data_IF_046462274546
#
_entry.id   IF_046462274546
#
_cell.length_a   1.000
_cell.length_b   1.000
_cell.length_c   1.000
_cell.angle_alpha   90.00
_cell.angle_beta   90.00
_cell.angle_gamma   90.00
#
_symmetry.space_group_name_H-M   'P 1'
#
loop_
_entity.id
_entity.type
_entity.pdbx_description
1 polymer ?
#
# COMPACT_ATOMS: atom_id res chain seq x y z
N UNK A 1 -9.22 5.84 -7.95
CA UNK A 1 -10.20 5.52 -6.55
C UNK A 1 -9.39 7.19 -6.26
N UNK A 2 -10.65 7.84 -5.92
CA UNK A 2 -10.11 9.17 -5.15
C UNK A 2 -9.53 9.43 -3.47
N UNK A 3 -10.37 7.84 -2.99
CA UNK A 3 -10.19 8.22 -1.52
C UNK A 3 -8.34 7.82 -1.45
N UNK A 4 -7.58 8.59 -0.54
CA UNK A 4 -6.72 8.15 -0.77
C UNK A 4 -6.49 8.59 1.72
N UNK A 5 -4.90 8.03 2.08
CA UNK A 5 -4.79 8.25 3.54
C UNK A 5 -3.66 8.77 3.31
N UNK A 6 -3.05 8.98 4.52
CA UNK A 6 -1.84 9.17 5.27
C UNK A 6 -1.48 8.35 6.99
N UNK A 7 -0.20 8.13 7.00
CA UNK A 7 -0.17 7.44 8.41
C UNK A 7 0.14 8.55 9.44
N UNK A 8 -0.82 8.66 10.37
CA UNK A 8 -0.13 9.56 11.49
C UNK A 8 0.56 9.11 12.58
N UNK A 9 0.81 10.08 13.42
CA UNK A 9 1.86 9.31 14.71
C UNK A 9 1.51 8.27 15.88
N UNK A 10 -0.13 8.08 15.31
CA UNK A 10 -0.85 7.13 16.26
C UNK A 10 -0.42 5.78 15.42
N UNK A 11 -0.16 5.56 14.12
CA UNK A 11 0.17 4.89 13.44
C UNK A 11 -2.02 4.62 12.66
N UNK A 12 -2.51 5.35 12.68
CA UNK A 12 -3.82 5.60 12.54
C UNK A 12 -4.04 6.10 11.11
N UNK A 13 -4.71 5.65 9.85
CA UNK A 13 -5.07 6.20 8.97
C UNK A 13 -6.09 7.70 9.06
N UNK A 14 -5.55 8.53 8.33
CA UNK A 14 -6.46 9.70 8.41
C UNK A 14 -6.36 9.39 6.49
N UNK A 15 -8.05 9.67 6.48
CA UNK A 15 -8.45 9.69 5.06
C UNK A 15 -8.56 11.39 4.17
N UNK A 16 -8.06 11.35 3.10
CA UNK A 16 -8.12 12.86 2.48
C UNK A 16 -8.02 12.36 0.58
N UNK A 17 -8.88 13.34 0.00
CA UNK A 17 -9.09 13.28 -1.41
C UNK A 17 -7.61 14.45 -2.30
N UNK A 18 -7.04 14.57 -1.10
CA UNK A 18 -5.75 15.41 -1.65
C UNK A 18 -4.72 14.41 -1.83
N UNK A 19 -4.00 14.82 -2.57
CA UNK A 19 -2.65 14.19 -3.25
C UNK A 19 -1.27 14.06 -2.06
N UNK A 20 -1.60 15.61 -1.25
CA UNK A 20 -0.38 15.47 -0.44
C UNK A 20 -1.28 15.54 0.49
N UNK A 21 -0.08 15.34 1.72
CA UNK A 21 -0.64 15.46 3.42
C UNK A 21 0.34 16.30 4.20
N UNK A 22 -0.51 16.89 5.61
CA UNK A 22 -0.31 18.42 5.82
C UNK A 22 1.40 18.50 5.96
N UNK A 23 1.85 17.67 6.00
CA UNK A 23 3.40 17.70 6.32
C UNK A 23 4.56 17.27 4.68
N UNK A 24 3.92 17.58 3.54
CA UNK A 24 4.36 17.11 2.62
C UNK A 24 4.67 16.27 1.86
N UNK A 25 4.20 14.67 2.69
CA UNK A 25 4.19 13.44 2.58
C UNK A 25 3.16 12.90 1.15
N UNK A 26 3.18 12.35 0.53
CA UNK A 26 2.77 11.82 -0.55
C UNK A 26 1.58 11.03 -0.44
N UNK A 27 0.28 10.92 -0.38
CA UNK A 27 -0.86 10.68 0.16
C UNK A 27 -1.47 8.91 -0.59
N UNK A 28 -1.43 7.72 0.18
CA UNK A 28 -1.47 6.68 -0.38
C UNK A 28 -3.37 6.39 -1.19
N UNK A 29 -3.32 5.37 -1.78
CA UNK A 29 -4.48 4.82 -2.62
C UNK A 29 -5.12 4.00 -0.79
N UNK A 30 -6.04 4.65 -0.59
CA UNK A 30 -6.75 3.85 0.30
C UNK A 30 -7.40 2.43 0.37
N UNK A 31 -7.50 1.73 -1.23
CA UNK A 31 -8.20 1.06 -1.91
C UNK A 31 -6.93 -0.23 -2.05
N UNK A 32 -7.33 -1.48 -1.79
CA UNK A 32 -6.87 -2.59 -2.16
C UNK A 32 -5.97 -2.51 -3.28
N UNK A 33 -4.75 -3.34 -4.08
CA UNK A 33 -4.69 -3.40 -5.40
C UNK A 33 -5.50 -4.47 -5.71
N UNK A 34 -5.85 -4.68 -6.70
CA UNK A 34 -7.23 -5.45 -7.53
C UNK A 34 -6.51 -7.21 -6.86
N UNK A 35 -7.62 -8.12 -6.92
CA UNK A 35 -7.36 -9.30 -6.83
C UNK A 35 -7.20 -10.11 -8.13
N UNK A 36 -6.51 -11.26 -8.87
CA UNK A 36 -6.57 -11.51 -9.85
C UNK A 36 -6.41 -13.07 -9.76
N UNK A 37 -7.58 -14.18 -10.30
CA UNK A 37 -6.72 -15.55 -10.08
C UNK A 37 -5.66 -15.97 -10.96
N UNK A 38 -5.65 -15.18 -11.86
CA UNK A 38 -4.32 -15.63 -13.21
C UNK A 38 -2.62 -15.01 -12.29
N UNK A 39 -2.87 -14.43 -11.70
CA UNK A 39 -1.53 -13.40 -11.26
C UNK A 39 -0.45 -13.89 -11.92
N UNK A 40 -0.11 -13.53 -12.76
CA UNK A 40 1.18 -13.87 -13.94
C UNK A 40 2.57 -13.43 -13.70
N UNK A 41 2.36 -12.64 -12.07
CA UNK A 41 3.62 -12.48 -11.91
C UNK A 41 3.63 -12.88 -10.07
N UNK A 42 2.97 -13.55 -9.68
CA UNK A 42 2.57 -14.40 -8.51
C UNK A 42 4.13 -14.65 -8.03
N UNK A 43 5.25 -15.26 -8.85
CA UNK A 43 6.24 -16.02 -8.51
C UNK A 43 7.24 -15.30 -8.47
N UNK A 44 7.23 -13.74 -8.98
CA UNK A 44 8.29 -12.56 -8.37
C UNK A 44 7.75 -11.96 -7.05
N UNK A 45 6.53 -11.85 -7.02
CA UNK A 45 6.30 -11.43 -5.84
C UNK A 45 6.57 -12.11 -4.86
N UNK A 46 6.62 -13.34 -4.60
CA UNK A 46 6.92 -14.42 -3.82
C UNK A 46 8.17 -13.98 -3.47
N UNK A 47 9.49 -14.53 -4.31
CA UNK A 47 10.59 -13.97 -4.34
C UNK A 47 11.24 -13.07 -3.94
N UNK A 48 10.49 -12.09 -4.26
CA UNK A 48 10.75 -10.91 -3.61
C UNK A 48 10.63 -10.84 -1.71
N UNK A 49 9.44 -11.04 -1.66
CA UNK A 49 8.97 -11.38 -0.06
C UNK A 49 9.87 -12.01 0.88
N UNK A 50 10.45 -13.21 0.14
CA UNK A 50 11.63 -14.13 0.62
C UNK A 50 13.00 -13.39 0.86
N UNK A 51 12.98 -12.35 -0.35
CA UNK A 51 14.29 -11.80 0.01
C UNK A 51 14.49 -10.87 1.06
N UNK A 52 13.64 -10.13 1.47
CA UNK A 52 13.84 -9.44 2.27
C UNK A 52 12.77 -9.70 3.57
N UNK A 53 12.72 -10.93 4.04
CA UNK A 53 12.28 -11.48 5.22
C UNK A 53 10.33 -10.74 5.10
N UNK A 54 9.51 -10.35 4.64
CA UNK A 54 8.59 -10.14 4.36
C UNK A 54 7.82 -10.94 4.11
N UNK A 55 7.97 -12.20 3.75
CA UNK A 55 7.34 -13.42 3.79
C UNK A 55 7.00 -13.86 5.05
N UNK A 56 5.73 -13.48 5.61
CA UNK A 56 4.97 -14.15 6.93
C UNK A 56 4.67 -15.95 6.54
N UNK A 57 5.41 -16.81 7.26
CA UNK A 57 5.29 -18.18 6.90
C UNK A 57 4.20 -18.59 8.10
#
# INVERSE_FOLDING_TARGET
>A
MYLKYYVDKDGKRVYTLQNVGPNGEYCLTAHPARFSPEDKFSKHRIALKKRFNLFMT
#
